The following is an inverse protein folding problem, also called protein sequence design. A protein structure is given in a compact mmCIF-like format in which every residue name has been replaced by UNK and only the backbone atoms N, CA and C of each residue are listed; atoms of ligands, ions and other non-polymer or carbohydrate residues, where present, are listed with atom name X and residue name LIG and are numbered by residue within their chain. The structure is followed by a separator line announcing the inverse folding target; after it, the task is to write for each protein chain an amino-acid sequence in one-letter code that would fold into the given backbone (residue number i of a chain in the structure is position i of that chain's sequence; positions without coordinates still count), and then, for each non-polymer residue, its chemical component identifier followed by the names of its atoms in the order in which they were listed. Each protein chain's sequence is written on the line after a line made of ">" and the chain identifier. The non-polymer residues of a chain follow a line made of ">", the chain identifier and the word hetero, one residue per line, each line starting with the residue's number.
data_IF_550290257584
#
_entry.id   IF_550290257584
#
_cell.length_a   1.000
_cell.length_b   1.000
_cell.length_c   1.000
_cell.angle_alpha   90.00
_cell.angle_beta   90.00
_cell.angle_gamma   90.00
#
_symmetry.space_group_name_H-M   'P 1'
#
loop_
_entity.id
_entity.type
_entity.pdbx_description
1 polymer ?
#
# COMPACT_ATOMS: atom_id res chain seq x y z
N UNK A 1 -2.42 -28.76 21.04
CA UNK A 1 -3.23 -27.57 20.21
C UNK A 1 -4.13 -29.14 19.49
N UNK A 2 -5.82 -28.78 19.68
CA UNK A 2 -6.75 -29.73 19.03
C UNK A 2 -7.03 -29.49 17.60
N UNK A 3 -7.23 -30.31 16.49
CA UNK A 3 -7.54 -30.02 15.44
C UNK A 3 -8.98 -31.35 14.98
N UNK A 4 -9.94 -30.35 14.50
CA UNK A 4 -11.00 -31.54 13.68
C UNK A 4 -10.45 -32.35 12.59
N UNK A 5 -10.37 -34.21 13.15
CA UNK A 5 -9.88 -34.88 12.11
C UNK A 5 -10.74 -35.15 11.37
N UNK A 6 -10.27 -35.17 9.99
CA UNK A 6 -10.73 -35.13 8.59
C UNK A 6 -10.44 -36.81 8.98
N UNK A 7 -9.58 -37.32 8.49
CA UNK A 7 -9.25 -38.68 7.64
C UNK A 7 -7.63 -39.27 8.34
N UNK A 8 -7.99 -40.58 8.94
CA UNK A 8 -7.15 -41.35 9.50
C UNK A 8 -6.49 -42.36 8.20
N UNK A 9 -5.31 -41.75 7.71
CA UNK A 9 -4.83 -42.71 6.78
C UNK A 9 -3.93 -44.26 6.78
N UNK A 10 -3.82 -44.38 7.86
CA UNK A 10 -3.12 -45.64 8.59
C UNK A 10 -3.94 -46.21 9.56
N UNK A 11 -3.86 -47.64 9.75
CA UNK A 11 -4.15 -48.57 10.46
C UNK A 11 -2.98 -49.15 11.98
N UNK A 12 -3.51 -49.47 12.66
CA UNK A 12 -2.80 -49.81 13.91
C UNK A 12 -2.20 -51.37 13.15
N UNK A 13 -1.03 -51.68 13.10
CA UNK A 13 0.02 -52.70 13.05
C UNK A 13 0.06 -52.42 11.50
N UNK A 14 0.11 -51.39 10.79
CA UNK A 14 0.63 -50.85 9.29
C UNK A 14 1.68 -50.36 9.68
N UNK A 15 2.98 -51.17 8.63
CA UNK A 15 4.53 -50.42 8.59
C UNK A 15 4.47 -49.08 7.73
N UNK A 16 4.54 -48.43 8.08
CA UNK A 16 4.65 -46.81 7.26
C UNK A 16 6.35 -46.57 7.22
N UNK A 17 6.28 -45.62 5.90
CA UNK A 17 7.58 -45.26 5.73
C UNK A 17 7.95 -44.04 6.43
N UNK A 18 9.46 -43.36 6.82
CA UNK A 18 9.58 -42.00 6.84
C UNK A 18 8.59 -41.04 5.77
N UNK A 19 7.90 -39.87 6.33
CA UNK A 19 7.15 -39.03 5.67
C UNK A 19 6.05 -39.33 5.17
N UNK A 20 5.61 -40.58 5.45
CA UNK A 20 4.31 -40.72 5.01
C UNK A 20 3.07 -40.33 5.73
N UNK A 21 2.00 -40.10 5.22
CA UNK A 21 0.84 -39.17 5.72
C UNK A 21 0.10 -40.22 6.55
N UNK A 22 -0.11 -39.98 7.91
CA UNK A 22 -0.75 -40.54 8.78
C UNK A 22 -2.20 -40.10 8.96
N UNK A 23 -2.03 -38.99 9.43
CA UNK A 23 -3.56 -38.32 9.82
C UNK A 23 -3.65 -37.06 8.86
N UNK A 24 -5.04 -36.58 8.61
CA UNK A 24 -5.36 -35.35 8.17
C UNK A 24 -6.41 -34.90 8.66
N UNK A 25 -6.18 -33.95 9.42
CA UNK A 25 -6.97 -32.83 10.02
C UNK A 25 -7.49 -31.95 9.03
N UNK A 26 -8.64 -31.38 9.65
CA UNK A 26 -9.97 -30.38 8.83
C UNK A 26 -8.86 -29.12 8.80
N UNK A 27 -8.25 -28.77 6.95
CA UNK A 27 -7.95 -27.32 7.05
C UNK A 27 -8.52 -26.45 6.66
N UNK A 28 -9.90 -26.63 6.56
CA UNK A 28 -10.59 -25.64 5.82
C UNK A 28 -10.83 -24.05 7.12
N UNK A 29 -10.90 -24.44 8.08
CA UNK A 29 -10.73 -22.71 9.11
C UNK A 29 -8.88 -22.42 8.25
N UNK A 30 -7.77 -22.93 8.55
CA UNK A 30 -6.63 -22.57 8.32
C UNK A 30 -6.48 -21.97 7.13
N UNK A 31 -7.07 -22.55 5.73
CA UNK A 31 -7.04 -22.34 4.40
C UNK A 31 -7.76 -20.91 4.62
N UNK A 32 -9.49 -20.49 4.95
CA UNK A 32 -9.92 -19.77 4.60
C UNK A 32 -8.99 -18.05 5.35
N UNK A 33 -8.25 -18.31 6.79
CA UNK A 33 -7.65 -17.65 7.23
C UNK A 33 -5.97 -16.90 6.41
N UNK A 34 -5.74 -18.40 5.29
CA UNK A 34 -4.74 -18.00 4.87
C UNK A 34 -4.97 -16.82 3.51
N UNK A 35 -6.08 -17.43 2.91
CA UNK A 35 -6.73 -16.86 1.66
C UNK A 35 -7.29 -15.12 1.95
N UNK A 36 -7.78 -15.07 3.18
CA UNK A 36 -8.22 -13.71 3.78
C UNK A 36 -6.81 -12.78 4.02
N UNK A 37 -5.37 -13.36 4.46
CA UNK A 37 -4.31 -12.91 4.02
C UNK A 37 -4.00 -12.74 3.52
N UNK A 38 -4.14 -13.44 2.13
CA UNK A 38 -3.49 -13.01 0.63
C UNK A 38 -4.28 -11.68 0.05
N UNK A 39 -5.91 -12.30 0.19
CA UNK A 39 -6.23 -11.08 -0.25
C UNK A 39 -5.75 -9.53 0.66
N UNK A 40 -5.54 -9.49 1.70
CA UNK A 40 -5.18 -8.31 2.32
C UNK A 40 -3.67 -7.92 2.23
N UNK A 41 -2.75 -8.94 1.39
CA UNK A 41 -1.67 -8.63 1.41
C UNK A 41 -1.48 -7.78 0.71
N UNK A 42 -2.61 -8.20 -0.93
CA UNK A 42 -2.65 -7.67 -2.33
C UNK A 42 -3.31 -6.54 -2.56
N UNK A 43 -4.34 -6.08 -0.99
CA UNK A 43 -4.34 -5.14 -0.96
C UNK A 43 -3.89 -3.84 -0.70
N UNK A 44 -2.80 -4.38 0.68
CA UNK A 44 -1.92 -3.43 0.67
C UNK A 44 -0.85 -3.20 0.44
N UNK A 45 -0.33 -3.97 -1.31
CA UNK A 45 0.69 -4.07 -1.88
C UNK A 45 -0.15 -2.75 -3.24
N UNK A 46 -0.89 -2.87 -3.12
CA UNK A 46 -2.03 -1.83 -4.46
C UNK A 46 -2.33 -0.64 -4.15
N UNK A 47 -2.20 -0.56 -2.83
CA UNK A 47 -1.90 0.83 -1.95
C UNK A 47 -0.66 1.24 -1.48
N UNK A 48 0.03 0.36 -1.53
CA UNK A 48 1.50 0.60 -1.40
C UNK A 48 1.82 1.70 -2.93
N UNK A 49 2.05 0.87 -4.08
CA UNK A 49 2.10 1.25 -5.25
C UNK A 49 1.54 2.43 -6.00
N UNK A 50 0.17 2.78 -5.09
CA UNK A 50 -0.17 4.49 -5.16
C UNK A 50 0.34 5.22 -4.39
N UNK A 51 0.69 4.86 -3.04
CA UNK A 51 1.36 5.86 -2.47
C UNK A 51 2.37 5.91 -2.58
N UNK A 52 2.94 4.95 -3.27
CA UNK A 52 4.80 5.53 -4.08
C UNK A 52 5.05 6.73 -4.92
N UNK A 53 3.73 6.33 -5.70
CA UNK A 53 3.08 7.48 -6.88
C UNK A 53 2.86 8.38 -6.23
N UNK A 54 2.27 8.91 -5.20
CA UNK A 54 2.05 10.00 -4.69
C UNK A 54 3.24 10.83 -4.13
N UNK A 55 3.96 9.91 -3.07
CA UNK A 55 4.65 10.39 -2.42
C UNK A 55 6.22 10.87 -3.46
N UNK A 56 6.58 9.94 -4.62
CA UNK A 56 7.77 10.71 -5.89
C UNK A 56 7.23 11.04 -7.10
N UNK A 57 5.77 11.42 -6.81
CA UNK A 57 5.46 11.65 -8.45
C UNK A 57 5.65 11.21 -9.50
N UNK A 58 5.64 9.97 -9.06
CA UNK A 58 6.35 8.94 -10.07
C UNK A 58 5.01 8.43 -11.04
N UNK A 59 4.76 7.98 -12.59
CA UNK A 59 3.41 7.17 -12.74
C UNK A 59 2.57 6.13 -11.87
N UNK A 60 2.00 5.98 -11.58
CA UNK A 60 1.47 4.76 -11.10
C UNK A 60 1.66 3.28 -11.86
N UNK A 61 2.72 2.00 -11.43
CA UNK A 61 2.74 0.89 -11.37
C UNK A 61 2.57 -0.11 -10.48
N UNK A 62 1.71 -0.82 -10.60
CA UNK A 62 1.59 -1.88 -10.46
C UNK A 62 2.13 -3.17 -10.24
N UNK A 63 2.86 -4.30 -9.36
CA UNK A 63 3.65 -5.00 -9.51
C UNK A 63 2.46 -6.17 -9.88
N UNK A 64 3.14 -7.61 -11.08
CA UNK A 64 2.45 -8.80 -11.79
C UNK A 64 1.08 -9.03 -10.57
N UNK A 65 1.33 -9.05 -9.36
CA UNK A 65 0.44 -9.81 -8.42
C UNK A 65 -0.61 -8.93 -8.38
N UNK A 66 -0.46 -7.58 -8.28
CA UNK A 66 -1.33 -7.25 -8.03
C UNK A 66 -2.36 -6.80 -9.35
N UNK A 67 -1.72 -6.63 -10.17
CA UNK A 67 -2.28 -6.63 -11.67
C UNK A 67 -3.29 -8.03 -12.28
N UNK A 68 -3.09 -8.90 -11.28
CA UNK A 68 -3.69 -9.96 -11.36
C UNK A 68 -5.20 -9.69 -10.97
N UNK A 69 -5.28 -8.94 -10.01
CA UNK A 69 -6.36 -8.40 -9.34
C UNK A 69 -7.86 -7.37 -10.00
N UNK A 70 -8.41 -7.23 -10.94
CA UNK A 70 -8.77 -5.62 -11.66
C UNK A 70 -9.33 -5.12 -10.60
N UNK A 71 -9.93 -5.73 -9.65
CA UNK A 71 -10.78 -4.84 -8.97
C UNK A 71 -9.85 -3.66 -7.66
N UNK A 72 -8.57 -4.11 -7.47
CA UNK A 72 -7.73 -3.46 -6.83
C UNK A 72 -7.32 -2.17 -7.39
N UNK A 73 -6.60 -3.12 -8.65
CA UNK A 73 -5.59 -2.28 -9.70
C UNK A 73 -6.95 -1.12 -10.11
N UNK A 74 -8.50 -1.15 -10.39
CA UNK A 74 -8.96 0.23 -10.26
C UNK A 74 -9.46 0.80 -9.37
N UNK A 75 -9.60 -0.04 -8.39
CA UNK A 75 -10.23 1.07 -7.02
C UNK A 75 -8.63 1.77 -6.53
N UNK A 76 -7.15 1.56 -6.70
CA UNK A 76 -6.47 2.06 -6.65
C UNK A 76 -6.12 3.05 -7.31
N UNK A 77 -6.64 2.96 -8.88
CA UNK A 77 -6.15 3.84 -9.79
C UNK A 77 -7.40 4.90 -9.39
N UNK A 78 -8.49 5.00 -9.46
CA UNK A 78 -9.54 5.74 -9.18
C UNK A 78 -9.12 6.77 -8.04
N UNK A 79 -8.88 6.56 -6.42
CA UNK A 79 -8.12 6.93 -5.85
C UNK A 79 -6.77 7.62 -6.30
N UNK A 80 -6.23 7.52 -6.46
CA UNK A 80 -4.96 7.81 -7.47
C UNK A 80 -5.73 9.23 -8.17
N UNK A 81 -6.12 8.96 -8.90
CA UNK A 81 -6.81 10.01 -9.98
C UNK A 81 -7.44 11.62 -8.78
N UNK A 82 -8.34 10.81 -8.61
CA UNK A 82 -9.03 11.81 -7.49
C UNK A 82 -8.42 12.86 -6.76
N UNK A 83 -7.17 11.78 -6.18
CA UNK A 83 -6.73 12.73 -5.30
C UNK A 83 -5.44 13.70 -5.85
N UNK A 84 -5.00 13.49 -7.09
CA UNK A 84 -4.31 14.14 -7.74
C UNK A 84 -4.78 14.93 -8.46
N UNK A 85 -6.32 14.67 -8.97
CA UNK A 85 -7.22 16.15 -9.56
C UNK A 85 -7.51 17.33 -8.91
N UNK A 86 -7.72 16.49 -7.23
CA UNK A 86 -8.24 17.57 -6.02
C UNK A 86 -6.49 18.17 -5.99
N UNK A 87 -5.00 17.81 -5.85
CA UNK A 87 -4.04 18.54 -5.38
C UNK A 87 -3.63 19.74 -7.05
N UNK A 88 -3.90 19.24 -8.07
CA UNK A 88 -3.81 19.61 -9.64
C UNK A 88 -4.85 20.93 -9.75
N UNK A 89 -6.50 20.45 -8.95
CA UNK A 89 -7.44 21.99 -9.47
C UNK A 89 -6.97 22.88 -7.92
N UNK A 90 -6.09 22.59 -6.95
CA UNK A 90 -5.90 23.16 -5.82
C UNK A 90 -4.62 24.41 -6.55
N UNK A 91 -3.85 23.82 -6.56
CA UNK A 91 -2.40 24.01 -7.69
C UNK A 91 -2.62 25.13 -8.43
N UNK A 92 -3.65 24.98 -9.25
CA UNK A 92 -4.55 25.38 -10.70
C UNK A 92 -4.92 27.32 -10.59
N UNK A 93 -5.26 27.04 -9.39
CA UNK A 93 -5.78 28.44 -8.46
C UNK A 93 -4.73 28.94 -8.70
N UNK A 94 -4.04 29.20 -7.71
CA UNK A 94 -2.93 30.12 -7.57
C UNK A 94 -1.99 29.79 -8.35
N UNK A 95 -1.70 29.05 -9.70
CA UNK A 95 -1.02 29.44 -10.80
C UNK A 95 -1.71 30.85 -11.53
N UNK A 96 -3.00 30.55 -11.66
CA UNK A 96 -4.26 31.62 -12.51
C UNK A 96 -3.74 33.07 -11.62
N UNK A 97 -4.25 32.81 -10.11
CA UNK A 97 -3.38 34.22 -9.20
C UNK A 97 -2.00 34.44 -9.50
N UNK A 98 -0.94 33.68 -9.90
CA UNK A 98 0.23 34.14 -9.68
C UNK A 98 0.64 34.39 -11.08
N UNK A 99 -0.29 34.25 -12.21
CA UNK A 99 0.20 34.77 -13.36
C UNK A 99 -0.36 35.84 -13.28
N UNK A 100 -1.68 36.47 -13.33
CA UNK A 100 -2.46 37.99 -12.85
C UNK A 100 -1.45 39.26 -12.33
N UNK A 101 -0.99 38.33 -11.38
CA UNK A 101 0.13 39.80 -10.36
C UNK A 101 1.44 39.33 -11.11
N UNK A 102 2.02 38.37 -11.92
CA UNK A 102 3.15 38.66 -12.44
C UNK A 102 3.22 39.56 -13.38
N UNK A 103 1.80 39.62 -14.65
CA UNK A 103 1.41 40.92 -15.35
C UNK A 103 1.57 41.93 -15.08
N UNK A 104 0.77 42.21 -13.58
CA UNK A 104 0.67 43.25 -12.86
C UNK A 104 1.92 43.63 -12.21
N UNK A 105 2.85 42.71 -11.43
CA UNK A 105 4.05 43.17 -11.49
C UNK A 105 5.17 43.66 -12.89
N UNK A 106 4.99 43.39 -14.06
CA UNK A 106 5.40 43.41 -15.05
C UNK A 106 5.03 45.19 -15.83
N UNK A 107 3.81 45.69 -15.38
CA UNK A 107 3.25 46.83 -15.82
C UNK A 107 4.11 47.76 -14.50
N UNK A 108 3.94 47.03 -13.71
CA UNK A 108 4.86 48.33 -12.01
C UNK A 108 6.05 48.63 -12.15
N UNK A 109 6.80 47.55 -12.85
CA UNK A 109 8.25 47.46 -13.14
C UNK A 109 8.39 48.62 -13.97
N UNK A 110 7.56 48.25 -15.52
CA UNK A 110 7.84 49.35 -16.35
C UNK A 110 7.33 50.80 -16.24
N UNK A 111 6.09 51.20 -15.66
CA UNK A 111 5.88 52.33 -14.50
C UNK A 111 7.02 52.98 -13.98
N UNK A 112 7.53 52.26 -12.56
CA UNK A 112 8.51 52.77 -11.61
C UNK A 112 9.83 51.99 -12.73
N UNK A 113 10.29 52.36 -13.60
CA UNK A 113 11.51 53.04 -14.72
C UNK A 113 10.99 54.03 -15.06
N UNK A 114 9.77 54.35 -15.33
CA UNK A 114 9.62 55.90 -16.15
C UNK A 114 9.67 56.81 -14.56
N UNK A 115 9.45 56.73 -13.46
CA UNK A 115 9.16 57.23 -12.49
C UNK A 115 7.74 57.69 -12.31
N UNK A 116 6.77 56.67 -12.54
CA UNK A 116 5.34 57.13 -12.86
C UNK A 116 4.72 56.31 -11.39
N UNK A 117 5.78 55.58 -10.57
CA UNK A 117 5.08 54.60 -9.52
C UNK A 117 6.24 53.98 -8.68
N UNK A 118 5.95 54.03 -7.43
CA UNK A 118 6.57 53.88 -6.14
C UNK A 118 7.30 52.38 -6.25
N UNK A 119 8.94 52.54 -6.14
CA UNK A 119 9.27 51.05 -5.99
C UNK A 119 8.63 50.14 -4.37
N UNK A 120 8.44 50.81 -3.82
CA UNK A 120 7.46 49.97 -2.50
C UNK A 120 6.26 49.24 -2.85
N UNK A 121 5.38 50.00 -4.08
CA UNK A 121 4.43 49.13 -4.82
C UNK A 121 5.23 48.17 -5.63
N UNK A 122 6.27 48.37 -6.43
CA UNK A 122 6.74 47.08 -7.21
C UNK A 122 7.24 45.79 -5.95
N UNK A 123 7.84 46.37 -5.08
CA UNK A 123 8.12 45.79 -4.08
C UNK A 123 7.10 44.89 -2.89
N UNK A 124 5.53 45.50 -3.05
CA UNK A 124 4.84 44.72 -2.41
C UNK A 124 4.30 43.36 -3.28
N UNK A 125 3.99 43.72 -4.46
CA UNK A 125 3.97 43.02 -5.88
C UNK A 125 4.91 41.33 -6.03
N UNK A 126 6.22 42.05 -5.61
CA UNK A 126 6.72 41.03 -5.61
C UNK A 126 7.34 39.98 -4.52
N UNK A 127 6.50 40.64 -2.94
CA UNK A 127 6.38 40.17 -1.88
C UNK A 127 5.27 38.94 -1.97
N UNK A 128 3.95 39.53 -2.96
CA UNK A 128 3.13 38.39 -3.41
C UNK A 128 3.37 37.47 -4.33
N UNK A 129 3.88 37.59 -5.57
CA UNK A 129 4.38 36.68 -6.20
C UNK A 129 5.09 35.67 -5.45
N UNK A 130 6.18 35.86 -4.48
CA UNK A 130 6.79 35.04 -3.68
C UNK A 130 5.62 34.31 -2.89
N UNK A 131 4.43 34.56 -1.99
CA UNK A 131 4.26 33.91 -1.17
C UNK A 131 2.89 33.21 -2.49
N UNK A 132 3.14 33.43 -3.44
CA UNK A 132 1.83 32.35 -3.93
C UNK A 132 2.67 31.65 -4.06
N UNK A 133 4.18 31.59 -4.69
CA UNK A 133 4.88 30.30 -5.08
C UNK A 133 5.05 29.51 -3.69
N UNK A 134 5.38 29.83 -2.59
CA UNK A 134 5.59 29.16 -1.16
C UNK A 134 4.16 28.60 -1.30
N UNK A 135 2.77 29.32 -0.98
CA UNK A 135 1.42 28.60 -1.15
C UNK A 135 1.40 27.17 -1.86
N UNK A 136 2.21 27.52 -3.35
CA UNK A 136 2.43 26.15 -4.28
C UNK A 136 2.90 24.98 -3.93
N UNK A 137 4.13 25.34 -3.52
CA UNK A 137 5.41 24.70 -2.99
C UNK A 137 4.87 23.70 -1.65
N UNK A 138 4.36 24.38 -0.56
CA UNK A 138 3.47 23.88 0.58
C UNK A 138 2.62 22.90 0.32
N UNK A 139 1.70 23.34 -0.44
CA UNK A 139 0.77 22.18 -0.89
C UNK A 139 1.17 21.25 -1.58
N UNK A 140 1.84 21.22 -2.49
CA UNK A 140 2.36 20.10 -3.04
C UNK A 140 3.62 19.40 -2.26
N UNK A 141 4.25 19.80 -1.11
CA UNK A 141 5.39 19.42 -0.11
C UNK A 141 4.29 18.46 0.92
N UNK A 142 2.92 19.10 1.53
CA UNK A 142 2.13 18.32 2.40
C UNK A 142 1.53 16.84 1.68
N UNK A 143 1.00 17.41 0.46
CA UNK A 143 0.86 16.07 -0.27
C UNK A 143 1.53 15.23 -0.83
N UNK A 144 2.80 15.33 -0.43
CA UNK A 144 3.74 14.39 -0.74
C UNK A 144 4.19 13.52 1.16
N UNK A 145 4.04 14.55 1.56
CA UNK A 145 4.31 14.30 3.23
C UNK A 145 3.14 13.19 4.16
N UNK A 146 1.84 13.96 3.51
CA UNK A 146 0.78 12.78 4.10
C UNK A 146 0.85 11.23 3.25
N UNK A 147 0.87 11.57 1.69
CA UNK A 147 1.63 10.25 1.39
C UNK A 147 2.53 9.53 1.87
N UNK A 148 3.79 9.89 2.15
CA UNK A 148 4.80 9.35 2.62
C UNK A 148 4.53 9.11 4.22
N UNK A 149 3.85 9.26 4.99
CA UNK A 149 3.26 9.39 6.26
C UNK A 149 2.59 7.98 5.65
N UNK A 150 1.66 7.83 5.20
CA UNK A 150 0.93 6.61 5.15
C UNK A 150 1.66 5.70 4.51
N UNK A 151 2.74 5.73 2.95
CA UNK A 151 3.66 4.56 2.85
C UNK A 151 4.29 3.99 3.78
N UNK A 152 4.85 4.59 5.06
CA UNK A 152 5.69 4.19 5.83
C UNK A 152 4.27 3.26 6.89
N UNK A 153 3.54 3.63 7.15
CA UNK A 153 2.15 2.99 7.72
C UNK A 153 2.01 1.24 7.09
N UNK A 154 1.14 1.81 6.02
CA UNK A 154 1.27 0.80 5.06
C UNK A 154 2.49 -0.35 4.95
N UNK A 155 3.62 -0.22 4.94
CA UNK A 155 4.27 -1.13 5.08
C UNK A 155 4.85 -1.48 6.13
N UNK A 156 4.61 -0.86 7.17
CA UNK A 156 4.27 -1.65 8.58
C UNK A 156 3.31 -3.13 8.75
N UNK A 157 2.37 -2.54 8.28
CA UNK A 157 1.13 -3.92 8.35
C UNK A 157 1.06 -4.61 7.21
N UNK A 158 2.51 -4.39 6.14
CA UNK A 158 2.44 -5.04 5.13
C UNK A 158 3.15 -6.20 5.91
N UNK A 159 4.39 -5.99 6.35
CA UNK A 159 5.59 -6.75 6.79
C UNK A 159 4.61 -7.28 7.90
N UNK A 160 3.59 -6.85 8.78
CA UNK A 160 3.18 -7.74 10.12
C UNK A 160 2.16 -9.09 9.06
N UNK A 161 1.39 -8.47 7.84
CA UNK A 161 0.70 -9.60 7.49
C UNK A 161 1.57 -10.66 6.71
N UNK A 162 2.74 -10.58 6.59
CA UNK A 162 3.56 -11.61 5.61
C UNK A 162 4.37 -12.42 6.61
N UNK A 163 4.65 -11.76 8.15
CA UNK A 163 4.58 -12.29 9.07
C UNK A 163 3.87 -13.69 9.49
N UNK A 164 2.67 -13.44 9.81
CA UNK A 164 1.44 -13.83 10.53
C UNK A 164 1.42 -15.23 9.68
N UNK A 165 1.25 -14.72 7.79
CA UNK A 165 1.32 -15.58 6.75
C UNK A 165 2.22 -16.99 6.94
N UNK A 166 3.35 -16.32 7.34
CA UNK A 166 4.41 -17.64 7.58
C UNK A 166 3.86 -18.64 8.34
N UNK A 167 3.63 -18.29 9.68
CA UNK A 167 3.18 -18.87 11.11
C UNK A 167 1.98 -20.04 10.63
N UNK A 168 1.07 -19.36 9.75
CA UNK A 168 -0.37 -19.79 9.42
C UNK A 168 0.10 -20.95 7.91
N UNK A 169 0.95 -20.48 7.53
CA UNK A 169 1.44 -21.61 6.25
C UNK A 169 1.98 -22.56 7.37
N UNK A 170 3.23 -22.36 7.90
CA UNK A 170 3.51 -23.34 9.13
C UNK A 170 2.05 -24.42 9.91
N UNK A 171 1.21 -23.74 10.15
CA UNK A 171 -0.01 -24.63 11.31
C UNK A 171 -0.72 -24.91 9.54
N UNK A 172 -0.89 -24.88 8.70
CA UNK A 172 -1.24 -25.57 7.51
C UNK A 172 -0.47 -26.96 6.89
N UNK A 173 0.73 -26.44 6.81
CA UNK A 173 1.46 -27.77 6.46
C UNK A 173 1.38 -28.80 7.79
N UNK A 174 0.93 -28.42 9.25
CA UNK A 174 0.99 -29.46 10.31
C UNK A 174 -0.36 -30.09 10.01
N UNK A 175 -1.28 -29.62 9.30
CA UNK A 175 -2.76 -30.51 9.15
C UNK A 175 -2.59 -31.68 8.61
N UNK A 176 -1.49 -32.33 7.92
CA UNK A 176 -1.29 -33.01 7.36
C UNK A 176 -0.02 -33.92 8.82
N UNK A 177 -0.29 -35.09 9.05
CA UNK A 177 0.47 -35.46 10.12
C UNK A 177 1.28 -36.56 9.39
N UNK A 178 2.37 -36.39 9.35
CA UNK A 178 3.24 -37.08 8.53
C UNK A 178 4.42 -38.31 9.65
N UNK A 179 4.85 -39.42 9.03
CA UNK A 179 5.42 -40.17 10.13
C UNK A 179 7.64 -39.62 10.10
N UNK A 180 7.81 -39.67 11.24
CA UNK A 180 9.19 -38.42 11.26
C UNK A 180 10.38 -39.96 10.98
N UNK A 181 9.67 -41.21 11.10
CA UNK A 181 10.26 -42.37 11.29
C UNK A 181 9.97 -43.88 9.94
N UNK A 182 11.04 -44.88 9.63
CA UNK A 182 9.96 -46.12 9.11
C UNK A 182 9.33 -46.46 10.59
N UNK A 183 8.61 -47.64 10.49
CA UNK A 183 8.08 -48.17 11.64
C UNK A 183 6.60 -48.42 11.89
N UNK A 184 6.32 -49.55 12.88
CA UNK A 184 4.80 -50.15 13.06
C UNK A 184 3.66 -48.77 13.70
N UNK A 185 3.23 -48.49 12.73
CA UNK A 185 1.90 -47.76 13.92
C UNK A 185 1.48 -48.89 14.69
N UNK A 186 2.09 -48.71 16.20
CA UNK A 186 1.28 -48.76 17.67
C UNK A 186 0.14 -48.07 18.68
N UNK A 187 -1.03 -48.29 19.10
CA UNK A 187 -1.81 -47.43 19.78
C UNK A 187 -2.26 -45.78 19.25
N UNK A 188 -3.28 -46.05 18.28
CA UNK A 188 -3.75 -44.96 17.99
C UNK A 188 -4.51 -44.55 19.15
N UNK A 189 -4.09 -43.29 19.75
CA UNK A 189 -5.25 -43.19 21.13
C UNK A 189 -5.78 -41.49 20.16
N UNK A 190 -6.88 -41.51 20.29
CA UNK A 190 -8.03 -40.11 20.03
C UNK A 190 -7.94 -39.68 21.53
N UNK A 191 -8.11 -38.28 21.29
CA UNK A 191 -8.42 -37.83 22.55
C UNK A 191 -9.68 -36.73 21.96
#
# INVERSE_FOLDING_TARGET
>A
EGGILRAMLVREGVMVEKGQDLVQLDPTRVEAQQNEGQAKQLALKGTLSRLVAESTGRPLLFPPEVLAVPSIVQGETEVFNARKAALDDAVEVNRRSLSLINRELAMAERLSAQGLMSVVEVMRLRRQVNDLNLQIQERVNRFRQDATTDLLRTRTELAQIEEQMVVKQDVLRRTVIRSPVRGMVKNIKMN
#
